data_IF_976395938518
#
_entry.id   IF_976395938518
#
_cell.length_a   1.000
_cell.length_b   1.000
_cell.length_c   1.000
_cell.angle_alpha   90.00
_cell.angle_beta   90.00
_cell.angle_gamma   90.00
#
_symmetry.space_group_name_H-M   'P 1'
#
loop_
_entity.id
_entity.type
_entity.pdbx_description
1 polymer ?
#
# COMPACT_ATOMS: atom_id res chain seq x y z
N UNK A 1 -7.52 10.45 15.51
CA UNK A 1 -6.46 9.34 14.78
C UNK A 1 -5.25 9.91 16.08
N UNK A 2 -4.45 11.27 16.45
CA UNK A 2 -3.30 11.46 17.27
C UNK A 2 -3.27 10.94 18.33
N UNK A 3 -4.79 11.34 18.83
CA UNK A 3 -4.64 10.41 20.53
C UNK A 3 -4.85 8.76 20.51
N UNK A 4 -4.95 8.40 19.47
CA UNK A 4 -5.14 6.98 19.68
C UNK A 4 -4.06 6.10 19.67
N UNK A 5 -3.90 4.83 20.10
CA UNK A 5 -3.38 3.92 20.60
C UNK A 5 -2.67 3.42 19.38
N UNK A 6 -0.90 3.49 19.48
CA UNK A 6 -0.44 3.21 18.00
C UNK A 6 -0.53 1.84 18.12
N UNK A 7 -0.57 1.04 17.04
CA UNK A 7 -1.18 -0.21 16.61
C UNK A 7 0.32 -0.62 16.00
N UNK A 8 0.90 -2.31 16.99
CA UNK A 8 1.79 -2.78 16.31
C UNK A 8 1.68 -3.27 14.71
N UNK A 9 2.88 -3.35 13.84
CA UNK A 9 2.47 -3.36 12.69
C UNK A 9 1.96 -5.58 12.72
N UNK A 10 1.61 -5.77 12.08
CA UNK A 10 1.40 -7.32 11.72
C UNK A 10 2.68 -7.76 11.31
N UNK A 11 3.23 -8.71 11.53
CA UNK A 11 4.29 -9.13 10.91
C UNK A 11 3.97 -10.44 9.56
N UNK A 12 3.24 -9.50 8.62
CA UNK A 12 2.56 -10.33 7.40
C UNK A 12 3.69 -9.16 6.33
N UNK A 13 3.50 -10.21 4.91
CA UNK A 13 4.26 -10.05 3.74
C UNK A 13 3.03 -8.86 3.35
N UNK A 14 1.44 -8.70 3.66
CA UNK A 14 1.18 -7.58 3.37
C UNK A 14 1.19 -6.34 3.58
N UNK A 15 1.07 -6.78 5.15
CA UNK A 15 1.81 -5.15 6.28
C UNK A 15 2.65 -4.74 5.82
N UNK A 16 4.26 -5.61 5.55
CA UNK A 16 5.62 -4.91 4.91
C UNK A 16 5.29 -4.46 3.94
N UNK A 17 4.77 -5.07 2.71
CA UNK A 17 4.66 -4.29 1.71
C UNK A 17 3.80 -3.34 1.40
N UNK A 18 2.72 -2.89 2.15
CA UNK A 18 1.96 -1.92 2.63
C UNK A 18 3.00 -0.61 3.10
N UNK A 19 3.74 -0.78 3.71
CA UNK A 19 4.85 -0.23 4.80
C UNK A 19 5.59 0.58 3.68
N UNK A 20 6.54 -0.46 3.25
CA UNK A 20 7.55 -0.32 2.06
C UNK A 20 6.86 0.66 0.90
N UNK A 21 5.82 0.34 0.10
CA UNK A 21 5.35 0.85 -1.09
C UNK A 21 4.58 1.98 -0.49
N UNK A 22 4.08 2.07 0.24
CA UNK A 22 3.40 3.48 0.85
C UNK A 22 4.51 4.26 1.08
N UNK A 23 6.05 4.07 2.11
CA UNK A 23 6.40 5.08 2.04
C UNK A 23 7.56 5.56 0.80
N UNK A 24 7.83 4.39 -0.59
CA UNK A 24 8.22 4.51 -1.34
C UNK A 24 7.45 5.98 -2.33
N UNK A 25 6.06 5.82 -2.31
CA UNK A 25 5.14 7.05 -3.19
C UNK A 25 5.38 7.69 -2.48
N UNK A 26 4.66 7.93 -1.04
CA UNK A 26 5.21 9.05 0.00
C UNK A 26 6.40 9.84 -0.45
N UNK A 27 7.94 9.75 -0.78
CA UNK A 27 8.99 9.64 -0.87
C UNK A 27 9.05 10.70 -2.37
N UNK A 28 8.04 10.14 -3.44
CA UNK A 28 7.75 10.99 -4.80
C UNK A 28 7.38 12.20 -4.47
N UNK A 29 6.73 12.59 -3.48
CA UNK A 29 6.50 14.15 -3.56
C UNK A 29 7.02 14.64 -2.06
N UNK A 30 7.51 16.09 -2.48
CA UNK A 30 8.52 16.96 -1.89
C UNK A 30 8.09 17.38 -0.20
N UNK A 31 6.41 17.50 -0.01
CA UNK A 31 5.97 17.61 1.68
C UNK A 31 5.99 15.90 2.03
N UNK A 32 6.12 15.25 1.20
CA UNK A 32 5.83 13.81 2.19
C UNK A 32 6.62 12.48 1.94
N UNK A 33 7.54 13.18 1.37
CA UNK A 33 8.89 12.40 1.86
C UNK A 33 9.67 11.51 2.76
N UNK A 34 9.46 12.85 4.11
CA UNK A 34 9.69 12.83 5.18
C UNK A 34 9.30 11.88 6.21
N UNK A 35 7.40 11.64 5.77
CA UNK A 35 6.52 11.34 6.39
C UNK A 35 7.11 9.73 7.04
N UNK A 36 7.03 9.60 8.53
CA UNK A 36 6.27 8.50 8.55
C UNK A 36 5.34 7.72 8.70
N UNK A 37 5.08 6.23 8.59
CA UNK A 37 3.71 5.65 8.80
C UNK A 37 3.49 4.99 10.41
N UNK A 38 2.78 5.48 10.55
CA UNK A 38 2.04 4.13 12.08
C UNK A 38 0.87 4.59 11.87
N UNK A 39 1.01 3.86 12.66
CA UNK A 39 -0.66 2.82 11.96
C UNK A 39 -1.44 2.80 13.59
N UNK A 40 -2.53 2.99 14.30
CA UNK A 40 -3.52 3.45 14.86
C UNK A 40 -4.55 2.86 14.99
N UNK A 41 -4.93 2.17 16.26
CA UNK A 41 -6.24 1.53 16.96
C UNK A 41 -7.45 2.45 16.77
N UNK A 42 -8.37 2.82 15.94
CA UNK A 42 -9.24 3.84 16.32
C UNK A 42 -10.78 3.08 15.85
N UNK A 43 -10.58 1.83 15.82
CA UNK A 43 -12.32 1.20 16.21
C UNK A 43 -12.83 1.27 14.95
N UNK A 44 -14.59 1.85 14.83
CA UNK A 44 -15.13 1.72 13.91
C UNK A 44 -15.51 3.68 13.43
N UNK A 45 -15.03 4.41 14.15
CA UNK A 45 -15.47 6.07 14.26
C UNK A 45 -14.89 6.68 13.08
N UNK A 46 -14.00 6.16 11.90
CA UNK A 46 -14.26 6.91 10.41
C UNK A 46 -13.51 7.82 10.01
N UNK A 47 -12.20 7.34 10.44
CA UNK A 47 -10.83 7.93 10.13
C UNK A 47 -9.89 7.29 9.48
N UNK A 48 -9.82 6.66 7.77
CA UNK A 48 -8.88 5.81 7.71
C UNK A 48 -7.26 6.54 7.81
N UNK A 49 -7.05 7.68 7.47
CA UNK A 49 -6.07 8.44 7.74
C UNK A 49 -5.92 9.84 7.73
N UNK A 50 -4.80 10.09 8.65
CA UNK A 50 -4.76 11.72 9.17
C UNK A 50 -3.42 12.33 8.77
N UNK A 51 -3.38 13.00 8.72
CA UNK A 51 -1.86 13.98 8.27
C UNK A 51 -1.71 14.71 9.34
N UNK A 52 -0.62 13.93 10.36
CA UNK A 52 0.00 15.09 11.35
C UNK A 52 1.48 15.38 11.20
N UNK A 53 1.42 16.82 10.20
CA UNK A 53 2.81 17.89 9.68
C UNK A 53 3.26 18.04 10.34
N UNK A 54 3.19 18.37 11.68
CA UNK A 54 3.95 19.03 12.78
C UNK A 54 5.30 18.03 13.25
N UNK A 55 4.59 16.91 13.37
CA UNK A 55 5.77 15.63 13.52
C UNK A 55 6.01 14.29 12.44
N UNK A 56 5.68 15.20 11.04
CA UNK A 56 5.81 14.08 9.72
C UNK A 56 5.55 12.75 9.94
N UNK A 57 4.43 12.76 10.18
CA UNK A 57 3.69 11.59 9.83
C UNK A 57 2.20 11.25 9.46
N UNK A 58 2.24 10.07 8.99
CA UNK A 58 0.95 9.64 8.03
C UNK A 58 0.47 8.85 9.20
N UNK A 59 -0.34 9.18 9.47
CA UNK A 59 -1.60 8.20 10.72
C UNK A 59 -2.52 7.24 9.86
N UNK A 60 -2.62 6.00 9.97
CA UNK A 60 -3.46 5.00 9.18
C UNK A 60 -3.67 3.95 9.96
N UNK A 61 -5.52 3.69 9.53
CA UNK A 61 -6.60 2.82 10.57
C UNK A 61 -5.24 1.77 10.51
N UNK A 62 -5.77 0.74 11.69
CA UNK A 62 -5.08 -0.32 11.71
C UNK A 62 -5.82 -1.17 10.43
N UNK A 63 -6.58 -1.32 9.95
CA UNK A 63 -7.35 -1.82 9.11
C UNK A 63 -6.59 -2.37 7.82
N UNK A 64 -5.54 -1.37 7.14
CA UNK A 64 -4.83 -1.08 6.33
C UNK A 64 -3.35 -2.15 6.56
N UNK A 65 -3.30 -3.18 7.71
CA UNK A 65 -2.40 -3.88 7.71
C UNK A 65 -2.49 -5.11 7.41
N UNK A 66 -4.17 -5.77 7.37
CA UNK A 66 -4.88 -6.30 7.35
C UNK A 66 -5.35 -6.69 5.97
N UNK A 67 -5.07 -7.75 4.80
CA UNK A 67 -5.31 -7.95 3.78
C UNK A 67 -7.40 -7.87 4.12
N UNK A 68 -8.11 -8.87 4.51
CA UNK A 68 -9.69 -8.96 4.31
C UNK A 68 -9.94 -7.19 4.68
N UNK A 69 -9.49 -7.06 6.24
CA UNK A 69 -10.29 -6.12 6.34
C UNK A 69 -9.86 -4.79 5.60
N UNK A 70 -8.50 -4.61 4.84
CA UNK A 70 -8.76 -3.19 4.03
C UNK A 70 -9.48 -3.36 2.62
N UNK A 71 -10.19 -4.93 2.10
CA UNK A 71 -11.31 -5.20 1.20
C UNK A 71 -13.02 -5.33 1.96
N UNK A 72 -12.49 -5.05 3.26
CA UNK A 72 -14.25 -4.90 3.54
C UNK A 72 -15.02 -3.95 3.41
N UNK A 73 -15.12 -2.71 3.11
CA UNK A 73 -15.49 -2.02 2.87
C UNK A 73 -15.63 -0.57 1.32
N UNK A 74 -16.05 -1.87 0.58
CA UNK A 74 -15.55 -1.53 -0.98
C UNK A 74 -14.70 -1.61 -1.71
N UNK A 75 -13.92 -2.41 -1.44
CA UNK A 75 -12.26 -2.33 -2.55
C UNK A 75 -13.10 -3.04 -3.80
N UNK A 76 -12.31 -2.48 -4.75
CA UNK A 76 -12.76 -2.96 -6.54
C UNK A 76 -11.68 -4.54 -6.50
N UNK A 77 -12.61 -5.09 -7.45
CA UNK A 77 -12.10 -6.80 -7.54
C UNK A 77 -10.86 -6.51 -8.43
N UNK A 78 -9.77 -7.10 -7.73
CA UNK A 78 -8.34 -7.13 -8.06
C UNK A 78 -7.99 -8.25 -8.49
N UNK A 79 -6.98 -8.35 -9.06
CA UNK A 79 -6.08 -10.03 -9.52
C UNK A 79 -6.07 -10.75 -7.90
N UNK A 80 -5.32 -9.89 -7.22
CA UNK A 80 -4.77 -10.60 -5.46
C UNK A 80 -6.14 -10.83 -4.62
N UNK A 81 -7.43 -10.07 -4.64
CA UNK A 81 -8.64 -10.40 -4.10
C UNK A 81 -8.75 -11.72 -5.00
N UNK A 82 -8.90 -11.84 -6.58
CA UNK A 82 -9.17 -13.29 -6.94
C UNK A 82 -8.17 -14.41 -6.37
N UNK A 83 -7.26 -14.23 -6.68
CA UNK A 83 -6.05 -14.72 -6.11
C UNK A 83 -6.50 -15.42 -4.86
N UNK A 84 -6.46 -15.17 -4.21
CA UNK A 84 -7.25 -15.25 -2.36
C UNK A 84 -8.12 -15.96 -2.51
N UNK A 85 -9.36 -15.79 -3.37
CA UNK A 85 -10.40 -16.53 -3.01
C UNK A 85 -10.84 -17.76 -4.40
N UNK A 86 -9.89 -17.64 -5.17
CA UNK A 86 -9.46 -18.87 -6.18
C UNK A 86 -9.38 -20.58 -5.65
N UNK A 87 -9.81 -20.73 -4.67
CA UNK A 87 -9.70 -22.10 -3.83
C UNK A 87 -8.75 -23.13 -4.26
N UNK A 88 -7.25 -22.55 -4.36
CA UNK A 88 -5.91 -23.17 -4.59
C UNK A 88 -5.88 -23.60 -3.25
N UNK A 89 -5.00 -24.81 -2.73
CA UNK A 89 -4.69 -25.33 -1.12
C UNK A 89 -3.44 -24.61 -1.08
N UNK A 90 -2.69 -23.84 -1.85
CA UNK A 90 -1.77 -23.33 -1.84
C UNK A 90 -1.35 -21.62 -1.00
N UNK A 91 -0.96 -22.06 -0.01
CA UNK A 91 -1.21 -20.52 0.73
C UNK A 91 -0.21 -19.27 0.21
N UNK A 92 -0.80 -18.41 -0.43
CA UNK A 92 -0.20 -17.70 -1.26
C UNK A 92 -0.05 -16.62 -0.33
N UNK A 93 1.36 -16.26 -0.09
CA UNK A 93 1.46 -14.64 0.67
C UNK A 93 1.01 -14.07 -0.43
N UNK A 94 0.43 -12.75 0.17
CA UNK A 94 -0.40 -11.93 -0.22
C UNK A 94 0.33 -10.60 -0.20
N UNK A 95 1.27 -10.01 -1.02
CA UNK A 95 1.45 -8.41 -1.12
C UNK A 95 0.33 -7.29 -1.16
N UNK A 96 0.57 -6.11 -1.14
CA UNK A 96 0.09 -5.17 -1.08
C UNK A 96 -0.20 -4.87 -1.91
N UNK A 97 -1.61 -4.32 -2.47
CA UNK A 97 -2.14 -4.37 -4.01
C UNK A 97 -2.50 -2.84 -4.47
N UNK A 98 -2.43 -2.79 -5.89
CA UNK A 98 -1.58 -1.12 -5.94
C UNK A 98 -2.60 -0.37 -6.21
N UNK A 99 -4.16 -0.43 -6.08
CA UNK A 99 -4.92 0.29 -5.58
C UNK A 99 -5.03 0.92 -4.60
N UNK A 100 -4.84 -0.17 -3.80
CA UNK A 100 -4.67 0.32 -2.35
C UNK A 100 -3.23 1.37 -2.02
N UNK A 101 -2.72 1.37 -2.37
CA UNK A 101 -1.46 1.87 -2.20
C UNK A 101 -1.98 3.60 -3.06
N UNK A 102 -2.16 3.37 -4.27
CA UNK A 102 -2.77 4.60 -4.99
C UNK A 102 -3.96 5.40 -4.35
N UNK A 103 -4.38 4.93 -4.06
CA UNK A 103 -5.65 5.35 -3.14
C UNK A 103 -5.77 5.96 -2.19
N UNK A 104 -4.92 5.02 -1.24
CA UNK A 104 -4.09 6.09 0.12
C UNK A 104 -3.08 6.99 -0.51
N UNK A 105 -2.26 7.27 -0.98
CA UNK A 105 -1.46 7.85 -1.63
C UNK A 105 -2.59 9.20 -1.98
N UNK A 106 -3.63 8.70 -3.19
CA UNK A 106 -4.52 10.32 -3.73
C UNK A 106 -5.05 10.79 -2.88
N UNK A 107 -5.71 10.14 -1.26
CA UNK A 107 -6.19 11.28 -0.29
C UNK A 107 -5.06 11.81 0.50
N UNK A 108 -3.95 11.27 0.60
CA UNK A 108 -2.64 11.77 1.65
C UNK A 108 -2.45 13.33 0.42
N UNK A 109 -2.26 13.49 -0.89
CA UNK A 109 -2.10 14.60 -1.32
C UNK A 109 -3.55 15.73 -1.96
N UNK A 110 -4.77 14.84 -1.67
CA UNK A 110 -5.99 15.66 -1.27
C UNK A 110 -6.30 16.20 -0.47
N UNK A 111 -5.93 15.67 0.97
CA UNK A 111 -5.86 16.36 2.59
C UNK A 111 -4.85 17.83 2.46
N UNK A 112 -3.63 17.37 1.72
CA UNK A 112 -2.33 18.55 1.53
C UNK A 112 -3.35 19.51 0.64
N UNK A 113 -3.72 19.68 -0.46
CA UNK A 113 -4.20 20.51 -0.98
C UNK A 113 -5.76 21.32 -0.34
N UNK A 114 -6.48 20.70 0.25
CA UNK A 114 -7.45 20.91 1.63
C UNK A 114 -7.05 21.90 2.30
N UNK A 115 -5.42 21.33 2.91
CA UNK A 115 -5.16 22.14 3.75
C UNK A 115 -4.46 23.96 2.94
N UNK A 116 -4.60 23.84 1.85
CA UNK A 116 -4.07 25.19 1.04
C UNK A 116 -5.06 25.81 0.26
N UNK A 117 -6.28 25.60 0.55
CA UNK A 117 -7.34 25.87 -0.41
C UNK A 117 -7.25 27.63 -0.38
N UNK A 118 -6.39 28.26 0.30
CA UNK A 118 -5.75 29.92 0.23
C UNK A 118 -4.88 30.16 -0.54
N UNK A 119 -3.51 29.58 -1.40
CA UNK A 119 -2.82 29.68 -2.02
C UNK A 119 -2.17 28.70 -3.00
N UNK A 120 -3.03 27.92 -3.39
CA UNK A 120 -2.70 27.07 -4.77
C UNK A 120 -3.17 26.15 -4.73
N UNK A 121 -4.28 25.56 -5.42
CA UNK A 121 -4.94 23.69 -5.58
C UNK A 121 -3.62 23.08 -6.62
N UNK A 122 -3.11 22.12 -6.18
CA UNK A 122 -2.37 21.35 -7.18
C UNK A 122 -3.51 21.67 -8.40
N UNK A 123 -2.91 21.66 -9.66
CA UNK A 123 -3.61 20.89 -10.67
C UNK A 123 -3.85 19.89 -10.93
N UNK A 124 -4.86 19.21 -11.22
CA UNK A 124 -5.64 18.37 -11.55
C UNK A 124 -4.58 16.83 -12.26
N UNK A 125 -3.91 18.01 -13.34
CA UNK A 125 -2.51 17.22 -13.73
C UNK A 125 -1.65 17.38 -13.50
N UNK A 126 -1.34 17.65 -12.17
CA UNK A 126 -0.06 17.57 -11.30
C UNK A 126 -0.67 16.00 -10.84
N UNK A 127 -1.61 16.12 -9.98
CA UNK A 127 -2.31 15.01 -9.16
C UNK A 127 -2.29 13.67 -10.00
N UNK A 128 -2.99 13.93 -11.61
CA UNK A 128 -2.73 12.77 -12.41
C UNK A 128 -1.26 12.42 -12.64
N UNK A 129 -0.33 13.28 -12.68
CA UNK A 129 1.08 13.03 -13.15
C UNK A 129 1.44 11.70 -12.08
N UNK A 130 1.47 12.34 -10.65
CA UNK A 130 2.14 11.63 -9.05
C UNK A 130 1.11 10.24 -9.59
N UNK A 131 -0.06 10.47 -9.58
CA UNK A 131 -0.73 8.72 -9.38
C UNK A 131 -0.18 7.91 -11.02
N UNK A 132 0.12 8.20 -11.88
CA UNK A 132 0.77 7.53 -12.80
C UNK A 132 1.89 7.26 -12.72
N UNK A 133 2.81 8.19 -12.24
CA UNK A 133 4.44 7.83 -11.71
C UNK A 133 4.45 6.43 -10.88
N UNK A 134 3.38 6.97 -9.90
CA UNK A 134 3.20 5.76 -8.90
C UNK A 134 2.77 4.45 -9.50
N UNK A 135 1.56 4.39 -10.46
CA UNK A 135 1.46 3.14 -11.07
C UNK A 135 2.29 2.63 -11.85
N UNK A 136 2.90 3.49 -12.69
CA UNK A 136 4.13 2.68 -13.16
C UNK A 136 5.14 2.38 -12.03
N UNK A 137 5.40 3.00 -11.15
CA UNK A 137 6.27 2.28 -10.01
C UNK A 137 6.14 0.49 -9.92
N UNK A 138 4.31 0.79 -9.74
CA UNK A 138 3.68 -0.25 -8.63
C UNK A 138 4.03 -1.50 -9.56
N UNK A 139 3.56 -1.46 -11.21
CA UNK A 139 4.07 -2.23 -12.20
C UNK A 139 4.85 -3.10 -12.28
N UNK A 140 6.26 -2.67 -12.14
CA UNK A 140 7.60 -3.12 -11.61
C UNK A 140 7.70 -3.93 -10.32
N UNK A 141 6.95 -3.94 -10.06
CA UNK A 141 6.94 -4.43 -8.22
C UNK A 141 6.75 -6.13 -8.32
N UNK A 142 7.89 -6.92 -8.26
CA UNK A 142 7.73 -8.40 -7.86
C UNK A 142 6.46 -8.84 -7.24
N UNK A 143 5.78 -9.48 -7.87
CA UNK A 143 4.52 -10.31 -7.51
C UNK A 143 4.54 -11.88 -7.15
N UNK A 144 4.09 -12.70 -6.34
CA UNK A 144 3.71 -13.95 -6.13
C UNK A 144 5.48 -14.77 -5.60
N UNK A 145 6.29 -13.90 -5.26
CA UNK A 145 7.39 -14.85 -4.82
C UNK A 145 7.62 -16.27 -4.31
N UNK A 146 8.09 -17.08 -5.13
CA UNK A 146 8.03 -18.40 -4.59
C UNK A 146 9.42 -18.84 -4.33
N UNK A 147 9.69 -19.11 -2.98
CA UNK A 147 11.30 -19.64 -2.68
C UNK A 147 11.50 -20.96 -2.34
N UNK A 148 12.06 -21.86 -2.78
CA UNK A 148 12.02 -23.76 -2.95
C UNK A 148 13.81 -23.95 -2.67
N UNK A 149 14.28 -24.62 -2.06
CA UNK A 149 15.35 -25.49 -1.68
C UNK A 149 15.45 -25.69 -3.68
N UNK A 150 16.84 -25.10 -3.77
CA UNK A 150 17.99 -25.11 -4.90
C UNK A 150 18.32 -26.81 -5.15
N UNK A 151 18.68 -27.07 -6.33
CA UNK A 151 19.40 -28.21 -6.57
C UNK A 151 20.58 -28.57 -6.33
N UNK A 152 21.72 -27.51 -5.79
CA UNK A 152 22.71 -27.83 -4.67
C UNK A 152 22.01 -27.21 -2.97
N UNK A 153 22.99 -27.94 -1.92
CA UNK A 153 22.70 -28.57 -1.07
C UNK A 153 23.36 -26.28 -0.66
N UNK A 154 22.19 -25.49 0.22
CA UNK A 154 22.75 -24.33 0.26
C UNK A 154 22.25 -23.11 -0.95
N UNK A 155 21.57 -23.79 -1.83
CA UNK A 155 21.01 -23.30 -2.90
C UNK A 155 19.47 -23.01 -2.52
N UNK A 156 19.29 -21.68 -2.95
CA UNK A 156 17.44 -21.22 -3.36
C UNK A 156 16.96 -21.01 -4.23
N UNK A 157 16.81 -21.82 -4.92
CA UNK A 157 15.67 -21.09 -5.91
C UNK A 157 14.35 -20.35 -5.81
N UNK A 158 14.70 -18.81 -6.15
CA UNK A 158 13.27 -17.86 -6.24
C UNK A 158 12.78 -17.77 -7.77
N UNK A 159 11.60 -17.99 -7.59
CA UNK A 159 11.12 -17.12 -8.56
C UNK A 159 9.37 -16.47 -8.45
N UNK A 160 9.38 -15.54 -9.66
CA UNK A 160 8.44 -14.48 -9.08
C UNK A 160 7.60 -14.47 -9.96
N UNK A 161 6.49 -13.88 -9.99
CA UNK A 161 5.78 -12.74 -11.50
C UNK A 161 5.94 -11.59 -10.95
N UNK A 162 5.69 -11.03 -12.79
CA UNK A 162 5.30 -9.12 -12.38
C UNK A 162 4.00 -9.32 -13.13
N UNK A 163 4.04 -7.86 -12.91
CA UNK A 163 1.88 -7.33 -13.17
C UNK A 163 1.76 -8.01 -14.43
N UNK A 164 3.30 -8.50 -15.32
CA UNK A 164 2.79 -8.37 -17.35
C UNK A 164 2.54 -9.65 -17.45
N UNK A 165 3.06 -10.76 -16.28
CA UNK A 165 3.17 -11.93 -16.49
C UNK A 165 1.88 -12.39 -16.44
N UNK A 166 1.86 -12.77 -17.94
CA UNK A 166 0.67 -13.60 -18.46
C UNK A 166 0.96 -15.12 -17.98
N UNK A 167 0.35 -16.06 -17.21
CA UNK A 167 0.30 -16.93 -17.10
C UNK A 167 0.46 -18.00 -18.60
N UNK A 168 1.51 -18.20 -19.20
CA UNK A 168 1.20 -18.69 -20.41
C UNK A 168 1.28 -20.22 -20.03
N UNK A 169 -0.45 -20.55 -20.58
CA UNK A 169 -1.39 -21.74 -20.31
C UNK A 169 -0.67 -22.45 -21.16
#
# INVERSE_FOLDING_TARGET
MSNAEIASPLPSPYCSSIMRTLSAALALHTRTKSFKLVFKKAGNFGLDLYLDIDHSQLLLHEKWMDFEKSYAENSKDCILSHMRHSGDDIPVEIFSCDHIIVDIFTQVIQELDRGEAGKRSLDDQRLSSLQLQVGECLKNMLRAIRARPGPKKGEICVSWADNEAREII
#
